data_IF_542629830033
#
_entry.id   IF_542629830033
#
_cell.length_a   1.000
_cell.length_b   1.000
_cell.length_c   1.000
_cell.angle_alpha   90.00
_cell.angle_beta   90.00
_cell.angle_gamma   90.00
#
_symmetry.space_group_name_H-M   'P 1'
#
loop_
_entity.id
_entity.type
_entity.pdbx_description
1 polymer ?
#
# COMPACT_ATOMS: atom_id res chain seq x y z
N UNK A 1 2.80 6.03 16.54
CA UNK A 1 2.17 6.79 15.51
C UNK A 1 3.25 7.22 14.86
N UNK A 2 3.49 7.21 13.31
CA UNK A 2 4.82 8.31 12.94
C UNK A 2 4.62 9.52 12.45
N UNK A 3 5.61 10.36 12.91
CA UNK A 3 5.42 11.74 13.19
C UNK A 3 6.68 12.30 12.30
N UNK A 4 6.64 13.58 12.66
CA UNK A 4 7.66 14.35 11.72
C UNK A 4 9.78 14.18 12.25
N UNK A 5 9.43 13.54 13.93
CA UNK A 5 10.72 13.35 14.62
C UNK A 5 10.75 11.61 14.38
N UNK A 6 10.19 10.73 13.28
CA UNK A 6 10.52 9.40 12.86
C UNK A 6 11.68 9.23 12.04
N UNK A 7 11.85 10.54 10.89
CA UNK A 7 12.84 10.65 10.11
C UNK A 7 14.66 11.16 10.91
N UNK A 8 14.61 11.62 12.32
CA UNK A 8 15.36 12.24 13.09
C UNK A 8 16.59 11.12 12.99
N UNK A 9 16.51 9.75 13.68
CA UNK A 9 17.58 8.60 13.99
C UNK A 9 18.31 8.52 12.77
N UNK A 10 17.32 8.36 11.30
CA UNK A 10 18.48 8.25 10.05
C UNK A 10 18.92 9.58 10.10
N UNK A 11 18.39 10.65 9.95
CA UNK A 11 19.33 11.70 9.91
C UNK A 11 20.42 12.10 10.59
N UNK A 12 20.30 11.75 12.13
CA UNK A 12 21.69 11.97 12.61
C UNK A 12 22.61 10.50 12.20
N UNK A 13 22.22 9.37 12.04
CA UNK A 13 23.04 8.15 11.60
C UNK A 13 24.03 9.02 10.79
N UNK A 14 23.52 9.16 9.55
CA UNK A 14 23.78 9.59 8.01
C UNK A 14 24.72 11.02 8.99
N UNK A 15 24.92 12.03 9.49
CA UNK A 15 25.58 13.25 10.27
C UNK A 15 26.57 12.63 11.07
N UNK A 16 26.15 11.79 11.49
CA UNK A 16 27.61 10.43 12.51
C UNK A 16 28.45 9.93 11.58
N UNK A 17 27.85 9.48 10.35
CA UNK A 17 28.89 8.75 9.77
C UNK A 17 29.45 10.17 8.49
N UNK A 18 29.44 10.78 8.63
CA UNK A 18 30.35 12.43 8.30
C UNK A 18 29.54 12.34 6.53
N UNK A 19 28.76 11.45 6.43
CA UNK A 19 28.21 11.40 4.72
C UNK A 19 27.75 12.78 4.45
N UNK A 20 27.95 13.69 3.56
CA UNK A 20 27.26 14.65 2.77
C UNK A 20 25.51 14.32 3.22
N UNK A 21 24.51 15.09 3.04
CA UNK A 21 23.14 14.27 3.39
C UNK A 21 22.59 15.00 1.85
N UNK A 22 22.08 14.48 1.00
CA UNK A 22 21.44 14.76 0.15
C UNK A 22 20.42 14.37 -0.14
N UNK A 23 19.82 14.28 -0.79
CA UNK A 23 17.77 13.92 -0.59
C UNK A 23 17.40 12.59 -1.65
N UNK A 24 18.82 12.17 -2.20
CA UNK A 24 19.38 11.07 -2.76
C UNK A 24 19.72 9.63 -1.87
N UNK A 25 20.54 10.22 -1.00
CA UNK A 25 20.93 9.61 -0.17
C UNK A 25 20.00 9.29 1.25
N UNK A 26 18.87 9.82 1.45
CA UNK A 26 18.04 10.04 2.72
C UNK A 26 17.32 9.02 1.78
N UNK A 27 16.13 9.10 0.64
CA UNK A 27 15.59 8.19 0.26
C UNK A 27 16.41 6.95 -0.25
N UNK A 28 17.50 6.52 -0.23
CA UNK A 28 17.95 4.88 -0.79
C UNK A 28 17.89 4.54 0.79
N UNK A 29 18.29 4.80 1.91
CA UNK A 29 18.16 4.45 3.49
C UNK A 29 16.68 4.47 3.98
N UNK A 30 15.50 5.12 3.72
CA UNK A 30 14.17 4.81 3.99
C UNK A 30 13.73 3.44 3.43
N UNK A 31 13.49 2.79 4.75
CA UNK A 31 12.34 1.52 4.52
C UNK A 31 11.31 2.10 3.59
N UNK A 32 10.82 0.96 2.78
CA UNK A 32 9.47 1.08 2.06
C UNK A 32 8.55 1.35 3.11
N UNK A 33 8.15 1.06 4.60
CA UNK A 33 7.86 0.70 5.75
C UNK A 33 7.75 2.60 5.98
N UNK A 34 8.98 3.28 6.11
CA UNK A 34 9.07 4.68 6.19
C UNK A 34 8.11 5.33 5.32
N UNK A 35 8.53 4.91 3.68
CA UNK A 35 8.06 5.47 2.72
C UNK A 35 6.58 5.39 2.29
N UNK A 36 5.90 4.20 3.03
CA UNK A 36 4.29 4.35 2.82
C UNK A 36 4.26 5.32 4.05
N UNK A 37 4.25 5.31 5.02
CA UNK A 37 4.27 6.63 6.25
C UNK A 37 4.16 7.78 6.21
N UNK A 38 4.99 7.73 5.37
CA UNK A 38 5.30 9.30 4.75
C UNK A 38 4.17 9.79 4.00
N UNK A 39 3.94 9.14 3.18
CA UNK A 39 2.55 9.01 1.78
C UNK A 39 1.46 9.28 2.88
N UNK A 40 1.01 8.23 4.20
CA UNK A 40 0.15 8.73 4.73
C UNK A 40 -0.05 9.97 5.63
N UNK A 41 1.00 10.29 6.41
CA UNK A 41 1.46 11.59 6.96
C UNK A 41 1.05 12.69 6.17
N UNK A 42 1.48 12.70 5.08
CA UNK A 42 1.12 14.02 4.32
C UNK A 42 -0.19 13.37 3.22
N UNK A 43 -1.14 12.90 3.47
CA UNK A 43 -2.38 12.40 2.69
C UNK A 43 -1.82 12.50 1.09
N UNK A 44 -0.62 11.73 0.51
CA UNK A 44 -0.33 11.67 -0.66
C UNK A 44 -0.54 10.19 -1.58
N UNK A 45 -1.82 9.53 -0.69
CA UNK A 45 -2.09 8.45 -1.44
C UNK A 45 -2.15 8.33 -3.05
N UNK A 46 -3.68 9.32 -3.01
CA UNK A 46 -4.32 9.21 -4.55
C UNK A 46 -3.03 10.43 -5.42
N UNK A 47 -1.59 10.86 -5.11
CA UNK A 47 -0.50 11.46 -6.02
C UNK A 47 0.32 10.24 -6.05
N UNK A 48 0.66 9.41 -5.24
CA UNK A 48 1.56 8.30 -5.58
C UNK A 48 1.13 7.00 -6.00
N UNK A 49 -0.08 6.77 -6.20
CA UNK A 49 -0.86 5.62 -6.81
C UNK A 49 -2.11 6.05 -7.50
N UNK A 50 -2.37 6.11 -9.01
CA UNK A 50 -3.09 6.35 -9.53
C UNK A 50 -4.39 5.11 -9.92
N UNK A 51 -5.09 4.44 -9.30
CA UNK A 51 -5.58 3.43 -9.26
C UNK A 51 -7.21 3.52 -9.73
N UNK A 52 -7.65 4.86 -10.09
CA UNK A 52 -8.66 5.13 -10.33
C UNK A 52 -9.34 4.15 -11.87
N UNK A 53 -8.62 3.54 -13.26
CA UNK A 53 -8.75 2.53 -14.30
C UNK A 53 -8.61 1.12 -13.12
N UNK A 54 -8.15 1.05 -11.75
CA UNK A 54 -7.88 -0.62 -11.36
C UNK A 54 -9.01 -1.25 -11.05
N UNK A 55 -9.72 -1.91 -10.46
CA UNK A 55 -10.66 -2.78 -9.68
C UNK A 55 -9.66 -3.80 -8.76
N UNK A 56 -10.23 -3.69 -7.69
CA UNK A 56 -9.90 -4.53 -6.51
C UNK A 56 -10.09 -5.71 -6.66
N UNK A 57 -10.90 -6.21 -7.15
CA UNK A 57 -11.59 -7.67 -7.42
C UNK A 57 -10.65 -8.39 -8.24
N UNK A 58 -9.97 -7.41 -9.54
CA UNK A 58 -8.95 -8.48 -10.11
C UNK A 58 -7.94 -9.14 -8.94
N UNK A 59 -7.73 -9.18 -8.00
CA UNK A 59 -7.06 -9.77 -7.36
C UNK A 59 -7.29 -10.90 -6.20
N UNK A 60 -8.94 -10.25 -5.67
CA UNK A 60 -9.68 -11.44 -4.83
C UNK A 60 -10.89 -11.14 -5.43
N UNK A 61 -11.76 -12.44 -5.72
CA UNK A 61 -13.31 -11.51 -6.17
C UNK A 61 -14.05 -11.27 -4.88
N UNK A 62 -14.10 -11.57 -3.55
CA UNK A 62 -14.46 -11.00 -2.48
C UNK A 62 -14.43 -9.57 -2.14
N UNK A 63 -12.89 -8.86 -3.08
CA UNK A 63 -12.87 -7.67 -2.35
C UNK A 63 -14.32 -6.53 -3.29
N UNK A 64 -14.06 -5.40 -2.94
CA UNK A 64 -15.54 -4.67 -3.25
C UNK A 64 -14.74 -3.30 -4.07
N UNK A 65 -15.32 -2.55 -5.54
CA UNK A 65 -15.08 -1.48 -5.45
C UNK A 65 -15.95 -0.67 -5.15
N UNK A 66 -17.14 -1.07 -4.92
CA UNK A 66 -17.88 0.05 -4.37
C UNK A 66 -18.36 -0.54 -2.86
N UNK A 67 -18.94 0.99 -2.33
CA UNK A 67 -18.81 0.49 -0.54
C UNK A 67 -20.61 1.45 -0.66
N UNK A 68 -21.16 0.82 0.40
CA UNK A 68 -22.91 1.28 0.14
C UNK A 68 -22.56 2.19 1.47
N UNK A 69 -22.62 3.59 1.03
CA UNK A 69 -22.61 4.62 1.89
C UNK A 69 -23.75 5.49 1.90
N UNK A 70 -24.63 5.67 3.56
CA UNK A 70 -26.24 6.37 3.93
C UNK A 70 -27.13 5.64 2.89
N UNK A 71 -26.83 4.31 2.70
CA UNK A 71 -28.03 3.54 1.49
C UNK A 71 -27.63 3.57 0.11
N UNK A 72 -26.64 4.82 -0.43
CA UNK A 72 -26.24 4.59 -2.06
C UNK A 72 -24.60 3.83 -2.17
N UNK A 73 -25.04 3.26 -3.27
CA UNK A 73 -23.34 2.83 -3.67
C UNK A 73 -22.45 3.68 -4.58
N UNK A 74 -21.89 3.90 -4.19
CA UNK A 74 -20.66 4.71 -3.95
C UNK A 74 -19.25 3.88 -4.83
N UNK A 75 -18.61 4.62 -5.84
CA UNK A 75 -17.16 3.53 -6.03
C UNK A 75 -16.33 4.23 -5.08
N UNK A 76 -15.14 3.36 -4.67
CA UNK A 76 -14.08 3.69 -4.14
C UNK A 76 -13.42 4.46 -4.99
N UNK A 77 -12.85 5.91 -3.98
CA UNK A 77 -12.46 6.79 -4.79
C UNK A 77 -11.16 6.68 -4.76
N UNK A 78 -9.81 7.23 -5.77
CA UNK A 78 -8.67 7.17 -5.91
C UNK A 78 -7.98 6.65 -4.37
N UNK A 79 -8.05 7.88 -3.94
CA UNK A 79 -7.63 7.72 -2.62
C UNK A 79 -7.69 6.46 -1.55
N UNK A 80 -9.13 6.33 -1.23
CA UNK A 80 -9.27 5.15 -1.08
C UNK A 80 -8.64 3.21 -1.28
N UNK A 81 -8.32 3.71 -2.61
CA UNK A 81 -7.83 2.49 -3.85
C UNK A 81 -6.49 2.27 -3.12
N UNK A 82 -5.91 3.80 -3.18
CA UNK A 82 -4.58 4.28 -2.93
C UNK A 82 -4.15 3.74 -1.77
N UNK A 83 -4.79 3.86 -0.57
CA UNK A 83 -4.81 3.83 0.53
C UNK A 83 -4.42 1.94 0.74
N UNK A 84 -5.96 1.55 0.27
CA UNK A 84 -6.38 0.11 0.58
C UNK A 84 -4.93 -0.48 -0.28
N UNK A 85 -3.82 -0.33 -1.28
CA UNK A 85 -2.99 -0.73 -2.00
C UNK A 85 -1.53 -0.69 -1.20
N UNK A 86 -0.98 0.38 -1.04
CA UNK A 86 -0.36 0.87 0.15
C UNK A 86 -0.09 -0.10 1.21
N UNK A 87 -1.20 -0.23 2.23
CA UNK A 87 -1.53 -1.13 3.00
C UNK A 87 -1.05 -2.62 2.54
N UNK A 88 -1.69 -3.59 1.67
CA UNK A 88 -1.54 -4.72 1.32
C UNK A 88 0.33 -4.40 0.82
N UNK A 89 0.85 -3.94 -0.26
CA UNK A 89 1.76 -3.35 0.15
C UNK A 89 3.19 -3.58 1.28
N UNK A 90 2.39 -3.13 1.77
CA UNK A 90 3.16 -3.51 3.51
C UNK A 90 3.22 -4.54 3.81
N UNK A 91 2.27 -5.38 3.71
CA UNK A 91 1.64 -6.44 4.14
C UNK A 91 2.76 -7.75 3.36
N UNK A 92 2.94 -7.45 2.26
CA UNK A 92 3.36 -8.17 1.26
C UNK A 92 4.52 -8.01 1.60
N UNK A 93 5.42 -7.00 1.69
CA UNK A 93 6.94 -7.04 2.32
C UNK A 93 6.96 -7.59 3.38
N UNK A 94 5.87 -7.55 4.28
CA UNK A 94 7.05 -7.68 5.88
C UNK A 94 6.26 -9.44 5.91
N UNK A 95 5.84 -10.28 4.82
CA UNK A 95 5.23 -11.85 4.78
C UNK A 95 6.63 -11.94 3.91
N UNK A 96 6.66 -11.70 3.62
CA UNK A 96 8.16 -12.06 2.08
C UNK A 96 9.38 -12.49 2.82
N UNK A 97 9.66 -11.64 4.15
CA UNK A 97 10.80 -12.27 5.09
C UNK A 97 10.89 -13.69 4.73
N UNK A 98 9.78 -14.28 5.01
CA UNK A 98 9.42 -15.70 4.87
C UNK A 98 8.90 -16.05 3.77
N UNK A 99 9.01 -16.78 2.35
CA UNK A 99 8.19 -16.18 1.07
C UNK A 99 7.52 -17.02 1.20
N UNK A 100 7.20 -18.44 1.68
CA UNK A 100 6.09 -19.07 1.59
C UNK A 100 4.86 -18.80 2.68
N UNK A 101 5.12 -17.66 3.53
CA UNK A 101 4.13 -17.01 4.09
C UNK A 101 3.38 -16.17 2.86
N UNK A 102 3.39 -15.83 1.70
CA UNK A 102 2.89 -15.03 0.33
C UNK A 102 2.39 -16.54 -0.13
N UNK A 103 2.74 -17.62 0.22
CA UNK A 103 1.55 -18.24 -0.48
C UNK A 103 0.07 -18.89 0.37
N UNK A 104 0.68 -18.60 1.73
CA UNK A 104 -0.75 -19.30 2.63
C UNK A 104 -1.58 -18.91 2.16
N UNK A 105 -2.81 -19.32 2.75
CA UNK A 105 -4.82 -19.49 2.46
C UNK A 105 -4.78 -19.62 4.19
N UNK A 106 -6.13 -18.89 4.82
CA UNK A 106 -6.58 -19.13 5.57
C UNK A 106 -7.34 -20.49 5.39
N UNK A 107 -7.95 -20.84 6.50
CA UNK A 107 -8.26 -21.90 6.77
C UNK A 107 -10.16 -22.34 5.43
N UNK A 108 -10.11 -21.37 5.09
CA UNK A 108 -11.66 -21.28 4.63
C UNK A 108 -11.33 -20.46 2.83
N UNK A 109 -9.95 -20.88 2.50
CA UNK A 109 -9.63 -20.36 1.08
C UNK A 109 -9.70 -19.48 0.57
N UNK A 110 -9.19 -17.71 1.77
CA UNK A 110 -9.89 -16.45 1.92
C UNK A 110 -7.81 -16.56 1.59
N UNK A 111 -7.74 -15.01 1.09
CA UNK A 111 -6.40 -14.89 1.52
C UNK A 111 -5.90 -14.28 2.67
N UNK A 112 -4.28 -14.43 3.16
CA UNK A 112 -3.76 -14.27 4.56
C UNK A 112 -3.26 -12.88 4.29
N UNK A 113 -2.81 -12.37 2.77
CA UNK A 113 -2.51 -10.68 2.49
C UNK A 113 -3.66 -10.19 2.46
N UNK A 114 -3.99 -9.71 3.75
CA UNK A 114 -5.43 -8.74 3.63
C UNK A 114 -5.19 -7.72 4.60
N UNK A 115 -6.49 -6.77 4.28
CA UNK A 115 -5.86 -5.38 4.86
C UNK A 115 -7.34 -4.98 5.40
N UNK A 116 -7.60 -4.22 6.80
CA UNK A 116 -8.94 -3.82 6.99
C UNK A 116 -8.82 -1.85 6.21
N UNK A 117 -9.85 -1.58 6.17
CA UNK A 117 -10.05 -0.27 5.69
C UNK A 117 -11.32 0.16 6.36
N UNK A 118 -11.12 1.44 7.30
CA UNK A 118 -12.18 2.42 7.94
C UNK A 118 -12.13 3.46 7.05
N UNK A 119 -13.02 3.70 6.69
CA UNK A 119 -12.92 5.55 6.00
C UNK A 119 -13.51 6.61 7.33
N UNK A 120 -12.72 7.06 7.56
CA UNK A 120 -12.27 8.14 8.56
C UNK A 120 -13.31 8.91 8.79
N UNK A 121 -14.51 9.49 7.87
CA UNK A 121 -15.54 10.25 8.30
C UNK A 121 -16.32 9.45 8.92
N UNK A 122 -16.35 8.31 9.24
CA UNK A 122 -17.31 7.62 9.70
C UNK A 122 -16.94 7.17 11.36
N UNK A 123 -17.73 6.94 12.62
CA UNK A 123 -17.84 6.99 13.74
C UNK A 123 -16.48 5.61 14.23
N UNK A 124 -16.14 5.45 15.36
CA UNK A 124 -15.64 4.23 16.08
C UNK A 124 -16.28 2.71 15.63
N UNK A 125 -17.82 3.06 15.70
CA UNK A 125 -18.38 2.03 15.37
C UNK A 125 -18.94 1.58 13.70
N UNK A 126 -18.13 1.95 12.70
CA UNK A 126 -18.21 1.91 11.67
C UNK A 126 -17.60 0.75 10.91
N UNK A 127 -18.35 1.17 9.76
CA UNK A 127 -18.49 -0.96 9.29
C UNK A 127 -16.95 -0.89 8.11
N UNK A 128 -16.33 -1.50 8.91
CA UNK A 128 -15.32 -2.03 8.32
C UNK A 128 -15.04 -3.06 7.34
N UNK A 129 -13.90 -2.82 5.86
CA UNK A 129 -14.11 -3.26 5.10
C UNK A 129 -12.69 -4.43 4.85
N UNK A 130 -12.34 -5.15 5.02
CA UNK A 130 -11.77 -6.31 4.30
C UNK A 130 -11.02 -6.42 2.92
N UNK A 131 -10.06 -6.46 2.34
CA UNK A 131 -9.67 -6.12 1.43
C UNK A 131 -8.18 -7.11 1.19
N UNK A 132 -8.47 -8.06 0.21
CA UNK A 132 -7.08 -9.48 0.51
C UNK A 132 -6.88 -9.14 -1.05
N UNK A 133 -5.24 -10.06 -1.60
CA UNK A 133 -4.94 -10.48 -2.67
C UNK A 133 -4.63 -12.08 -2.55
N UNK A 134 -5.28 -12.33 -3.51
CA UNK A 134 -4.74 -14.26 -3.81
C UNK A 134 -3.41 -14.56 -4.09
N UNK A 135 -2.74 -15.76 -3.68
CA UNK A 135 -1.12 -15.82 -3.72
C UNK A 135 -1.03 -15.16 -5.16
N UNK A 136 -1.78 -16.02 -5.89
CA UNK A 136 -1.66 -16.39 -7.34
C UNK A 136 -2.06 -14.43 -8.06
N UNK A 137 -1.86 -14.02 -7.74
CA UNK A 137 -2.52 -12.75 -7.82
C UNK A 137 -1.24 -11.32 -7.56
N UNK A 138 -0.51 -12.05 -6.65
CA UNK A 138 0.34 -11.07 -6.00
C UNK A 138 1.61 -10.57 -7.25
N UNK A 139 1.70 -11.34 -8.06
CA UNK A 139 2.76 -10.64 -9.19
C UNK A 139 1.82 -9.40 -9.96
N UNK A 140 0.83 -9.72 -10.53
CA UNK A 140 -0.49 -9.06 -11.31
C UNK A 140 -0.43 -7.64 -10.45
N UNK A 141 -0.39 -7.84 -8.81
CA UNK A 141 -0.58 -6.55 -8.02
C UNK A 141 0.21 -5.87 -8.57
N UNK A 142 1.77 -6.14 -8.06
CA UNK A 142 2.94 -5.58 -7.80
C UNK A 142 2.88 -4.83 -9.48
N UNK A 143 2.77 -5.50 -10.62
CA UNK A 143 2.51 -5.35 -12.29
C UNK A 143 1.50 -4.05 -12.15
N UNK A 144 1.06 -4.17 -11.80
CA UNK A 144 -0.06 -2.82 -11.77
C UNK A 144 -0.06 -1.91 -10.97
N UNK A 145 0.57 -2.14 -9.56
CA UNK A 145 1.31 -0.35 -8.72
C UNK A 145 1.87 0.03 -9.93
N UNK A 146 3.20 -0.84 -9.59
CA UNK A 146 4.38 -0.10 -10.80
C UNK A 146 3.65 0.68 -11.85
N UNK A 147 2.50 0.16 -13.14
CA UNK A 147 2.19 1.23 -13.46
C UNK A 147 1.31 2.35 -12.97
N UNK A 148 1.03 2.19 -12.28
CA UNK A 148 -0.27 3.51 -11.29
C UNK A 148 0.77 4.44 -11.39
N UNK A 149 2.10 4.54 -11.03
CA UNK A 149 3.22 5.18 -10.72
C UNK A 149 3.32 6.29 -12.07
N UNK A 150 2.82 5.93 -13.38
CA UNK A 150 3.20 6.77 -14.57
C UNK A 150 4.36 7.20 -15.12
N UNK A 151 5.17 6.31 -14.22
CA UNK A 151 6.82 6.40 -14.52
C UNK A 151 6.94 5.59 -15.72
N UNK A 152 7.56 5.52 -17.22
CA UNK A 152 7.57 5.03 -17.81
C UNK A 152 8.82 4.35 -17.64
N UNK A 153 9.61 4.48 -17.14
CA UNK A 153 11.28 4.16 -16.57
C UNK A 153 11.00 2.84 -15.92
N UNK A 154 9.82 2.82 -14.75
CA UNK A 154 9.57 2.42 -13.33
C UNK A 154 8.68 0.65 -14.17
N UNK A 155 7.65 1.46 -15.61
CA UNK A 155 7.18 0.29 -16.04
C UNK A 155 7.52 -0.70 -16.68
N UNK A 156 8.74 -0.47 -17.85
CA UNK A 156 10.15 -1.34 -18.51
C UNK A 156 9.95 -2.37 -17.26
N UNK A 157 10.07 -2.13 -15.81
CA UNK A 157 10.83 -3.44 -15.10
C UNK A 157 9.31 -3.90 -14.52
N UNK A 158 8.04 -3.72 -14.51
CA UNK A 158 6.63 -4.60 -14.20
C UNK A 158 6.56 -5.63 -15.68
N UNK A 159 7.76 -5.93 -16.94
CA UNK A 159 7.71 -6.45 -17.70
C UNK A 159 8.56 -7.96 -17.65
N UNK A 160 9.30 -7.91 -16.74
CA UNK A 160 10.43 -8.89 -16.45
C UNK A 160 9.96 -10.03 -15.45
#
# INVERSE_FOLDING_TARGET
>A
MFDEVSLIPLIEELKDKKKEITHSLVLSKMSLEAVIKLIFFYKLEGVALDLRAYSLKAYYKDNKDTLLIKGRKQHLSNYAKAYIALNLLWTIRNRAYHWENLLKLRANNRPRITTRFIRELEKPTSKSFNFGIMPNKIVSFLDDLIKSIGNKDLEKLSSL
#
